data_IF_520173590753
#
_entry.id   IF_520173590753
#
_cell.length_a   1.000
_cell.length_b   1.000
_cell.length_c   1.000
_cell.angle_alpha   90.00
_cell.angle_beta   90.00
_cell.angle_gamma   90.00
#
_symmetry.space_group_name_H-M   'P 1'
#
loop_
_entity.id
_entity.type
_entity.pdbx_description
1 polymer ?
#
# COMPACT_ATOMS: atom_id res chain seq x y z
N UNK A 1 1.42 38.41 6.52
CA UNK A 1 1.56 37.07 7.36
C UNK A 1 1.96 36.25 6.49
N UNK A 2 3.57 35.88 6.57
CA UNK A 2 4.05 34.96 5.53
C UNK A 2 4.04 33.55 5.77
N UNK A 3 3.66 32.80 4.41
CA UNK A 3 3.48 31.32 4.72
C UNK A 3 5.12 30.49 5.61
N UNK A 4 4.65 30.11 6.55
CA UNK A 4 5.74 29.13 7.26
C UNK A 4 7.18 28.42 6.14
N UNK A 5 8.03 29.09 5.74
CA UNK A 5 9.08 28.21 5.30
C UNK A 5 9.60 26.71 5.43
N UNK A 6 9.33 25.46 4.81
CA UNK A 6 9.77 23.93 4.78
C UNK A 6 11.20 24.32 4.92
N UNK A 7 11.63 23.71 5.59
CA UNK A 7 12.69 23.07 6.06
C UNK A 7 13.02 21.92 4.67
N UNK A 8 14.08 21.17 3.75
CA UNK A 8 13.57 20.00 3.15
C UNK A 8 14.36 18.81 3.25
N UNK A 9 12.89 18.30 3.60
CA UNK A 9 12.88 17.14 3.91
C UNK A 9 14.24 15.79 3.48
N UNK A 10 15.11 15.44 4.25
CA UNK A 10 15.88 14.69 4.68
C UNK A 10 15.27 13.19 4.47
N UNK A 11 16.18 12.77 3.09
CA UNK A 11 15.58 11.34 2.24
C UNK A 11 15.26 10.55 3.16
N UNK A 12 14.45 9.64 3.80
CA UNK A 12 14.02 8.52 4.38
C UNK A 12 15.71 6.90 3.25
N UNK A 13 16.39 6.42 4.77
CA UNK A 13 16.96 5.63 4.35
C UNK A 13 16.77 4.29 4.26
N UNK A 14 16.86 3.53 3.44
CA UNK A 14 16.17 2.06 3.16
C UNK A 14 17.46 1.11 3.94
N UNK A 15 17.56 0.69 4.84
CA UNK A 15 18.46 -0.47 4.96
C UNK A 15 18.93 -1.86 4.76
N UNK A 16 19.54 -1.95 3.78
CA UNK A 16 19.80 -3.49 3.10
C UNK A 16 21.21 -3.55 3.44
N UNK A 17 21.58 -4.88 4.02
CA UNK A 17 22.97 -5.17 4.60
C UNK A 17 23.86 -6.20 4.56
N UNK A 18 24.91 -6.42 4.41
CA UNK A 18 26.06 -5.95 4.87
C UNK A 18 27.45 -6.40 4.58
N UNK A 19 28.46 -5.78 4.14
CA UNK A 19 29.68 -6.24 4.07
C UNK A 19 31.01 -5.01 3.25
N UNK A 20 30.89 -4.12 4.42
CA UNK A 20 31.69 -3.13 4.67
C UNK A 20 32.32 -2.38 5.43
N UNK A 21 33.28 -2.66 6.17
CA UNK A 21 34.55 -2.42 7.08
C UNK A 21 33.95 -0.46 7.41
N UNK A 22 33.86 -0.07 8.40
CA UNK A 22 34.07 1.08 8.80
C UNK A 22 32.72 1.66 9.86
N UNK A 23 32.26 1.68 11.20
CA UNK A 23 31.49 2.22 12.01
C UNK A 23 31.33 3.51 11.08
N UNK A 24 30.78 3.70 10.60
CA UNK A 24 30.14 5.07 10.24
C UNK A 24 29.33 5.50 11.00
N UNK A 25 29.72 6.68 12.00
CA UNK A 25 28.53 7.19 12.57
C UNK A 25 27.30 7.64 11.25
N UNK A 26 26.45 6.53 11.25
CA UNK A 26 24.89 7.10 10.33
C UNK A 26 24.23 8.12 11.64
N UNK A 27 23.98 9.20 10.93
CA UNK A 27 23.48 10.38 12.15
C UNK A 27 22.12 9.98 12.21
N UNK A 28 21.52 10.51 13.54
CA UNK A 28 19.97 9.79 13.64
C UNK A 28 18.73 9.95 12.82
N UNK A 29 18.83 9.10 12.15
CA UNK A 29 17.52 9.15 11.10
C UNK A 29 16.15 9.33 12.18
N UNK A 30 15.42 10.41 11.25
CA UNK A 30 14.51 10.74 11.92
C UNK A 30 13.16 9.70 11.61
N UNK A 31 13.04 9.06 11.00
CA UNK A 31 12.19 7.65 10.31
C UNK A 31 12.83 6.40 9.67
N UNK A 32 12.24 5.67 10.31
CA UNK A 32 13.01 4.17 9.66
C UNK A 32 11.44 3.81 9.34
N UNK A 33 11.95 3.13 7.72
CA UNK A 33 10.89 2.15 7.59
C UNK A 33 11.34 0.96 7.59
N UNK A 34 10.21 -0.50 7.81
CA UNK A 34 11.08 -1.58 8.17
C UNK A 34 9.46 -2.46 7.78
N UNK A 35 10.20 -3.80 7.59
CA UNK A 35 9.06 -4.71 7.16
C UNK A 35 8.73 -5.43 8.67
N UNK A 36 7.62 -5.77 8.30
CA UNK A 36 7.53 -6.57 9.39
C UNK A 36 8.47 -7.80 10.15
N UNK A 37 8.82 -8.76 9.08
CA UNK A 37 9.33 -9.60 9.20
C UNK A 37 10.88 -9.11 9.72
N UNK A 38 11.61 -7.63 9.06
CA UNK A 38 12.87 -7.26 10.41
C UNK A 38 12.61 -7.11 11.43
N UNK A 39 11.38 -6.40 12.09
CA UNK A 39 11.33 -6.06 13.23
C UNK A 39 11.47 -7.06 14.11
N UNK A 40 11.12 -8.08 14.18
CA UNK A 40 10.94 -9.22 14.88
C UNK A 40 12.62 -9.98 14.98
N UNK A 41 13.51 -8.90 14.11
CA UNK A 41 14.70 -9.81 14.20
C UNK A 41 15.61 -9.51 15.77
N UNK A 42 16.56 -10.30 15.86
CA UNK A 42 17.26 -10.10 17.22
C UNK A 42 18.17 -8.40 17.24
N UNK A 43 18.79 -8.19 15.95
CA UNK A 43 19.26 -6.91 15.68
C UNK A 43 18.62 -5.97 16.07
N UNK A 44 17.06 -5.74 14.88
CA UNK A 44 16.16 -4.62 15.29
C UNK A 44 15.57 -4.86 16.31
N UNK A 45 15.22 -5.88 17.65
CA UNK A 45 15.12 -5.85 18.94
C UNK A 45 15.98 -4.76 19.89
N UNK A 46 17.24 -4.90 19.44
CA UNK A 46 18.50 -4.30 20.28
C UNK A 46 18.23 -3.33 20.01
N UNK A 47 18.25 -2.45 18.45
CA UNK A 47 18.35 -1.55 17.81
C UNK A 47 16.91 -0.09 18.67
N UNK A 48 15.82 -1.00 18.62
CA UNK A 48 14.84 -0.34 19.65
C UNK A 48 15.03 -0.25 20.83
N UNK A 49 15.37 -1.26 21.30
CA UNK A 49 16.02 -1.16 22.88
C UNK A 49 16.81 0.26 23.28
N UNK A 50 18.12 0.05 22.25
CA UNK A 50 18.88 1.42 22.37
C UNK A 50 18.08 2.73 22.24
N UNK A 51 17.49 2.58 21.54
CA UNK A 51 16.42 4.12 20.96
C UNK A 51 15.45 4.19 22.43
N UNK A 52 14.80 3.48 22.65
CA UNK A 52 14.30 3.73 24.02
C UNK A 52 14.63 3.90 24.97
N UNK A 53 15.82 3.23 25.64
CA UNK A 53 16.73 3.74 26.65
C UNK A 53 17.42 4.86 26.85
N UNK A 54 17.73 5.24 25.61
CA UNK A 54 18.06 7.03 25.59
C UNK A 54 17.07 7.68 25.17
N UNK A 55 15.36 7.51 25.51
CA UNK A 55 14.61 8.18 24.78
C UNK A 55 14.78 9.11 23.63
N UNK A 56 15.09 8.05 22.81
CA UNK A 56 15.15 8.69 21.36
C UNK A 56 14.15 8.00 20.49
N UNK A 57 13.15 6.99 20.88
CA UNK A 57 11.94 6.91 20.47
C UNK A 57 10.63 6.99 21.00
N UNK A 58 10.23 7.92 20.09
CA UNK A 58 8.70 9.07 20.16
C UNK A 58 7.78 8.10 20.10
N UNK A 59 7.59 7.10 19.06
CA UNK A 59 6.08 6.46 18.44
C UNK A 59 7.02 5.44 17.99
N UNK A 60 5.92 4.17 17.20
CA UNK A 60 5.71 3.63 16.40
C UNK A 60 4.33 3.40 15.78
N UNK A 61 4.63 3.51 14.43
CA UNK A 61 3.80 3.89 13.05
C UNK A 61 3.15 2.16 12.29
N UNK A 62 2.25 1.97 12.41
CA UNK A 62 1.92 0.93 11.82
C UNK A 62 1.15 0.90 10.37
N UNK A 63 1.10 0.93 9.14
CA UNK A 63 1.11 1.47 8.15
C UNK A 63 0.00 0.41 7.54
N UNK A 64 -0.90 -0.06 7.06
CA UNK A 64 -1.83 -1.14 6.76
C UNK A 64 -2.45 -1.83 7.98
N UNK A 65 -2.82 -1.02 9.01
CA UNK A 65 -2.76 -2.01 10.27
C UNK A 65 -3.79 -3.27 10.09
N UNK A 66 -4.58 -2.96 9.07
CA UNK A 66 -6.20 -4.31 9.57
C UNK A 66 -5.20 -5.41 8.59
N UNK A 67 -3.78 -5.65 8.44
CA UNK A 67 -3.11 -6.67 8.06
C UNK A 67 -2.33 -7.66 8.88
N UNK A 68 -2.97 -7.04 10.22
CA UNK A 68 -2.49 -7.74 11.19
C UNK A 68 -3.69 -9.16 12.01
N UNK A 69 -4.99 -8.37 11.36
CA UNK A 69 -6.03 -9.50 10.99
C UNK A 69 -5.79 -10.71 10.28
N UNK A 70 -5.18 -10.42 9.02
CA UNK A 70 -5.03 -11.29 8.16
C UNK A 70 -4.08 -12.08 7.94
N UNK A 71 -2.82 -11.86 9.20
CA UNK A 71 -1.88 -12.94 9.30
C UNK A 71 -2.11 -14.09 9.98
N UNK A 72 -1.41 -15.36 9.21
CA UNK A 72 -1.87 -16.19 9.86
C UNK A 72 -0.50 -17.12 9.52
N UNK A 73 -0.55 -18.50 9.94
CA UNK A 73 0.61 -19.40 9.95
C UNK A 73 0.85 -19.75 8.52
N UNK A 74 0.05 -19.42 7.24
CA UNK A 74 0.52 -19.63 6.38
C UNK A 74 0.55 -18.52 5.29
N UNK A 75 0.30 -17.33 6.22
CA UNK A 75 -0.07 -15.92 5.22
C UNK A 75 0.93 -14.91 6.48
N UNK A 76 2.33 -14.35 5.87
CA UNK A 76 3.04 -13.57 6.86
C UNK A 76 2.51 -13.41 7.96
N UNK A 77 2.75 -14.77 9.28
CA UNK A 77 2.68 -14.51 10.42
C UNK A 77 3.05 -13.69 11.29
N UNK A 78 4.22 -13.05 11.02
CA UNK A 78 4.92 -11.54 11.54
C UNK A 78 3.68 -10.32 11.45
N UNK A 79 2.85 -10.41 10.99
CA UNK A 79 2.14 -9.08 10.81
C UNK A 79 1.03 -9.35 12.24
N UNK A 80 0.71 -10.50 12.45
CA UNK A 80 0.19 -11.00 13.91
C UNK A 80 0.72 -10.48 14.95
N UNK A 81 2.08 -10.56 14.80
CA UNK A 81 2.74 -10.53 15.53
C UNK A 81 3.06 -9.18 15.89
N UNK A 82 2.85 -7.99 15.05
CA UNK A 82 3.01 -6.10 14.91
C UNK A 82 1.99 -5.72 16.34
N UNK A 83 1.17 -6.44 16.84
CA UNK A 83 0.42 -6.26 18.29
C UNK A 83 1.38 -6.06 19.27
N UNK A 84 2.21 -7.18 19.84
CA UNK A 84 3.08 -7.06 20.24
C UNK A 84 3.98 -6.37 21.03
N UNK A 85 4.23 -5.12 19.74
CA UNK A 85 4.60 -3.88 19.70
C UNK A 85 4.28 -3.02 20.74
N UNK A 86 3.17 -2.89 20.91
CA UNK A 86 2.66 -2.34 21.90
C UNK A 86 2.59 -2.43 23.65
N UNK A 87 3.36 -3.74 23.64
CA UNK A 87 3.72 -4.06 25.11
C UNK A 87 5.44 -3.15 25.20
N UNK A 88 5.84 -2.71 24.32
CA UNK A 88 6.92 -1.39 24.68
C UNK A 88 6.68 -0.01 25.75
N UNK A 89 5.70 0.11 25.55
CA UNK A 89 5.14 1.16 26.62
C UNK A 89 5.17 2.47 25.68
N UNK A 90 5.56 2.47 24.33
CA UNK A 90 5.87 3.88 23.59
C UNK A 90 4.40 3.86 22.44
N UNK A 91 4.23 5.08 22.40
CA UNK A 91 3.05 5.69 21.96
C UNK A 91 2.87 5.01 20.05
N UNK A 92 1.92 3.93 20.23
CA UNK A 92 1.41 3.46 18.94
C UNK A 92 0.43 4.65 17.72
N UNK A 93 0.81 4.24 17.09
CA UNK A 93 0.17 5.16 15.63
C UNK A 93 -0.38 3.71 14.48
N UNK A 94 -2.03 3.71 14.36
CA UNK A 94 -1.98 2.65 13.40
C UNK A 94 -2.87 3.35 11.83
N UNK A 95 -2.67 3.34 10.94
CA UNK A 95 -3.33 3.81 10.16
C UNK A 95 -3.97 2.83 9.02
N UNK A 96 -5.09 2.82 8.53
CA UNK A 96 -5.60 1.71 7.61
C UNK A 96 -6.74 2.45 6.80
N UNK A 97 -7.11 2.35 5.61
CA UNK A 97 -8.50 2.99 4.78
C UNK A 97 -9.36 2.00 4.86
N UNK A 98 -8.98 0.32 5.37
CA UNK A 98 -9.79 -0.87 4.82
C UNK A 98 -10.69 -1.44 6.61
N UNK A 99 -10.28 -0.58 7.63
CA UNK A 99 -10.72 -1.88 9.14
C UNK A 99 -12.59 -1.44 9.12
N UNK A 100 -12.88 -2.46 9.07
CA UNK A 100 -14.18 -2.89 9.52
C UNK A 100 -14.30 -2.48 10.58
N UNK A 101 -15.88 -1.83 10.93
CA UNK A 101 -16.52 -1.17 12.20
C UNK A 101 -16.35 -2.97 12.98
N UNK A 102 -16.86 -4.09 12.07
CA UNK A 102 -16.74 -5.14 12.89
C UNK A 102 -16.22 -6.20 13.11
N UNK A 103 -14.98 -5.74 12.97
CA UNK A 103 -13.14 -5.69 13.16
C UNK A 103 -12.37 -5.30 13.96
N UNK A 104 -13.37 -4.64 14.14
CA UNK A 104 -12.39 -3.14 15.35
C UNK A 104 -12.28 -4.02 16.72
N UNK A 105 -12.83 -4.63 16.87
CA UNK A 105 -12.88 -5.72 18.35
C UNK A 105 -11.87 -6.79 18.56
N UNK A 106 -11.65 -7.55 17.25
CA UNK A 106 -10.23 -8.39 16.87
C UNK A 106 -9.03 -7.49 16.74
N UNK A 107 -9.11 -6.50 16.44
CA UNK A 107 -7.90 -6.00 16.01
C UNK A 107 -7.12 -5.22 17.24
N UNK A 108 -8.53 -4.52 18.04
CA UNK A 108 -7.86 -4.21 19.66
C UNK A 108 -7.26 -5.26 20.36
N UNK A 109 -8.06 -6.41 20.16
CA UNK A 109 -7.52 -7.30 21.04
C UNK A 109 -5.90 -7.75 20.75
N UNK A 110 -6.13 -7.84 19.52
CA UNK A 110 -4.82 -8.26 18.50
C UNK A 110 -3.08 -7.41 19.19
N UNK A 111 -3.83 -6.08 18.60
CA UNK A 111 -2.61 -5.08 19.45
C UNK A 111 -2.63 -4.63 20.74
N UNK A 112 -3.56 -5.36 21.88
CA UNK A 112 -3.08 -5.47 22.88
C UNK A 112 -3.63 -3.99 23.88
N UNK A 113 -4.83 -3.61 23.33
CA UNK A 113 -5.75 -2.11 23.67
C UNK A 113 -7.05 -2.47 23.23
N UNK A 114 -7.19 -1.43 23.62
CA UNK A 114 -8.89 -0.99 24.01
C UNK A 114 -9.39 -0.11 23.06
N UNK A 115 -10.35 0.39 22.25
CA UNK A 115 -11.35 1.27 22.18
C UNK A 115 -11.22 2.73 22.36
N UNK A 116 -11.70 2.44 24.06
CA UNK A 116 -11.10 3.39 25.49
C UNK A 116 -10.04 3.80 24.97
N UNK A 117 -9.11 3.26 25.12
CA UNK A 117 -7.46 3.89 25.13
C UNK A 117 -6.81 4.36 23.84
N UNK A 118 -7.55 4.66 22.51
CA UNK A 118 -7.41 5.14 21.53
C UNK A 118 -8.01 6.41 20.90
N UNK A 119 -7.87 7.16 20.22
CA UNK A 119 -8.27 8.66 19.87
C UNK A 119 -8.49 8.12 18.16
N UNK A 120 -9.84 8.26 17.95
CA UNK A 120 -10.07 7.75 16.58
C UNK A 120 -10.27 9.27 14.84
N UNK A 121 -9.72 9.01 14.15
CA UNK A 121 -9.88 9.78 13.39
C UNK A 121 -10.31 9.10 11.77
N UNK A 122 -11.91 9.05 11.77
CA UNK A 122 -12.42 8.68 11.04
C UNK A 122 -12.81 9.23 9.66
N UNK A 123 -12.19 9.61 8.49
CA UNK A 123 -12.46 10.75 6.95
C UNK A 123 -13.58 9.87 6.39
N UNK A 124 -14.60 10.70 5.66
CA UNK A 124 -15.40 10.04 4.86
C UNK A 124 -14.51 9.35 3.46
N UNK A 125 -15.14 8.40 2.73
CA UNK A 125 -14.54 7.78 2.01
C UNK A 125 -14.92 8.25 0.55
N UNK A 126 -16.00 9.38 0.60
CA UNK A 126 -16.76 10.31 -0.28
C UNK A 126 -15.20 11.01 -1.36
N UNK A 127 -15.16 10.37 -2.34
CA UNK A 127 -14.45 11.41 -3.22
C UNK A 127 -15.37 12.18 -4.45
N UNK A 128 -15.15 13.26 -4.39
CA UNK A 128 -16.30 14.39 -4.77
C UNK A 128 -15.38 14.63 -6.35
N UNK A 129 -14.36 14.28 -6.62
CA UNK A 129 -13.57 14.23 -7.58
C UNK A 129 -13.52 12.33 -8.87
N UNK A 130 -14.59 11.92 -7.86
CA UNK A 130 -14.73 10.20 -8.67
C UNK A 130 -16.26 10.82 -9.09
N UNK A 131 -16.47 10.05 -10.54
CA UNK A 131 -17.81 9.98 -11.30
C UNK A 131 -17.84 8.43 -11.14
N UNK A 132 -19.27 7.85 -10.87
CA UNK A 132 -19.30 6.21 -10.90
C UNK A 132 -20.38 6.15 -12.33
N UNK A 133 -20.45 5.45 -12.73
CA UNK A 133 -21.21 4.87 -14.08
C UNK A 133 -21.24 3.70 -14.45
N UNK A 134 -22.35 3.05 -14.99
CA UNK A 134 -22.07 1.71 -15.16
C UNK A 134 -22.88 1.94 -17.22
N UNK A 135 -21.96 1.06 -17.66
CA UNK A 135 -22.38 0.93 -19.18
C UNK A 135 -22.67 -0.92 -19.56
N UNK A 136 -23.73 -1.41 -20.04
CA UNK A 136 -23.98 -2.51 -20.54
C UNK A 136 -24.10 -2.67 -21.86
N UNK A 137 -23.26 -3.62 -22.38
CA UNK A 137 -23.58 -3.75 -23.80
C UNK A 137 -24.55 -5.27 -24.45
N UNK A 138 -24.97 -5.13 -25.19
CA UNK A 138 -26.00 -6.78 -25.74
C UNK A 138 -24.88 -7.32 -26.42
N UNK A 139 -24.48 -8.62 -25.65
CA UNK A 139 -23.83 -10.12 -26.34
C UNK A 139 -24.51 -10.82 -27.09
N UNK A 140 -26.29 -10.55 -27.00
CA UNK A 140 -26.53 -11.77 -28.17
C UNK A 140 -26.35 -11.61 -29.57
N UNK A 141 -26.29 -12.54 -30.08
CA UNK A 141 -25.74 -12.76 -31.44
C UNK A 141 -24.96 -12.09 -32.51
N UNK A 142 -23.96 -11.84 -30.59
CA UNK A 142 -22.17 -11.54 -31.32
C UNK A 142 -21.63 -12.83 -31.34
N UNK A 143 -21.41 -12.66 -32.49
CA UNK A 143 -20.14 -13.85 -33.29
C UNK A 143 -18.68 -13.96 -32.36
N UNK A 144 -17.79 -13.12 -32.01
CA UNK A 144 -16.90 -12.60 -31.26
C UNK A 144 -17.34 -11.79 -29.77
N UNK A 145 -17.67 -12.18 -29.20
CA UNK A 145 -17.74 -11.84 -27.52
C UNK A 145 -16.54 -10.86 -27.14
N UNK A 146 -15.07 -11.48 -27.50
CA UNK A 146 -14.20 -10.80 -26.75
C UNK A 146 -13.92 -9.47 -27.55
N UNK A 147 -14.22 -9.70 -29.03
CA UNK A 147 -13.74 -8.25 -29.80
C UNK A 147 -14.98 -7.52 -29.39
N UNK A 148 -16.02 -8.21 -29.33
CA UNK A 148 -17.16 -6.89 -28.88
C UNK A 148 -16.85 -5.88 -27.49
N UNK A 149 -16.25 -6.80 -26.19
CA UNK A 149 -16.13 -6.80 -25.62
C UNK A 149 -14.91 -5.06 -25.87
N UNK A 150 -13.83 -5.75 -26.05
CA UNK A 150 -12.63 -4.73 -26.69
C UNK A 150 -12.69 -3.50 -27.20
N UNK A 151 -13.75 -3.67 -28.56
CA UNK A 151 -14.26 -2.48 -28.81
C UNK A 151 -15.02 -1.62 -27.60
N UNK A 152 -15.92 -2.19 -26.69
CA UNK A 152 -16.95 -1.86 -26.25
C UNK A 152 -15.85 -0.54 -25.18
N UNK A 153 -14.73 -1.30 -24.69
CA UNK A 153 -13.89 -1.20 -23.86
C UNK A 153 -12.93 0.35 -24.27
N UNK A 154 -12.06 -0.04 -25.14
CA UNK A 154 -12.01 0.74 -26.14
C UNK A 154 -12.63 2.12 -26.47
N UNK A 155 -13.62 2.15 -27.00
CA UNK A 155 -14.80 3.30 -27.10
C UNK A 155 -15.00 4.26 -25.65
N UNK A 156 -15.05 3.20 -24.49
CA UNK A 156 -15.63 3.91 -23.13
C UNK A 156 -14.40 4.63 -23.07
N UNK A 157 -13.04 4.22 -23.19
CA UNK A 157 -11.17 4.93 -21.95
C UNK A 157 -11.44 5.55 -22.96
N UNK A 158 -10.98 5.43 -24.67
CA UNK A 158 -11.29 7.31 -25.75
C UNK A 158 -12.18 7.90 -25.21
N UNK A 159 -13.12 7.91 -25.24
CA UNK A 159 -14.21 8.78 -24.67
C UNK A 159 -13.75 9.46 -23.23
N UNK A 160 -13.63 8.69 -22.49
CA UNK A 160 -12.92 9.19 -20.98
C UNK A 160 -11.49 10.23 -21.46
N UNK A 161 -10.78 9.59 -21.78
CA UNK A 161 -9.65 10.55 -21.91
C UNK A 161 -9.16 11.05 -22.86
N UNK A 162 -10.27 11.40 -23.71
CA UNK A 162 -10.46 12.83 -24.67
C UNK A 162 -10.99 13.72 -23.82
N UNK A 163 -11.94 13.66 -22.43
CA UNK A 163 -12.64 14.50 -21.60
C UNK A 163 -11.67 15.13 -20.88
N UNK A 164 -10.20 14.47 -20.12
CA UNK A 164 -9.26 14.59 -19.55
C UNK A 164 -8.04 15.37 -20.34
N UNK A 165 -7.33 16.37 -19.73
CA UNK A 165 -5.14 16.39 -20.73
C UNK A 165 -5.27 15.14 -21.33
N UNK A 166 -4.01 16.12 -22.22
CA UNK A 166 -3.37 15.07 -22.81
C UNK A 166 -2.10 13.85 -21.48
N UNK A 167 -2.15 14.75 -20.50
CA UNK A 167 -1.40 13.58 -19.66
C UNK A 167 -2.43 12.64 -18.72
N UNK A 168 -3.82 12.36 -19.05
CA UNK A 168 -4.54 11.35 -19.04
C UNK A 168 -4.36 9.94 -18.69
N UNK A 169 -3.81 9.41 -17.49
CA UNK A 169 -4.08 8.00 -17.88
C UNK A 169 -5.25 7.20 -17.45
N UNK A 170 -5.39 5.69 -17.81
CA UNK A 170 -6.26 4.91 -17.67
C UNK A 170 -6.27 3.49 -16.88
N UNK A 171 -6.43 2.79 -15.87
CA UNK A 171 -6.27 2.01 -15.43
C UNK A 171 -7.92 0.97 -15.65
N UNK A 172 -7.57 -0.03 -16.43
CA UNK A 172 -8.44 -1.45 -17.19
C UNK A 172 -8.24 -2.83 -16.00
N UNK A 173 -9.48 -2.84 -14.98
CA UNK A 173 -9.34 -3.78 -14.13
C UNK A 173 -9.98 -4.80 -15.05
N UNK A 174 -9.51 -6.23 -15.02
CA UNK A 174 -9.78 -7.67 -15.71
C UNK A 174 -9.75 -8.48 -14.67
N UNK A 175 -10.63 -9.52 -14.67
CA UNK A 175 -11.30 -10.81 -14.35
C UNK A 175 -10.20 -12.08 -14.17
N UNK A 176 -9.39 -11.65 -14.83
CA UNK A 176 -8.48 -13.05 -15.20
C UNK A 176 -7.42 -12.41 -15.77
N UNK A 177 -6.33 -13.39 -15.75
CA UNK A 177 -4.20 -12.67 -16.31
C UNK A 177 -4.88 -13.43 -17.67
N UNK A 178 -5.42 -13.90 -18.06
CA UNK A 178 -6.15 -14.66 -19.67
C UNK A 178 -7.03 -13.31 -20.39
N UNK A 179 -7.67 -12.94 -19.88
CA UNK A 179 -8.91 -11.71 -20.00
C UNK A 179 -7.57 -10.33 -20.23
N UNK A 180 -6.86 -10.39 -19.00
CA UNK A 180 -6.34 -8.72 -19.19
C UNK A 180 -4.96 -9.14 -20.56
N UNK A 181 -4.36 -9.91 -20.70
CA UNK A 181 -3.69 -10.49 -22.02
C UNK A 181 -4.45 -9.79 -23.48
N UNK A 182 -5.42 -10.99 -23.14
CA UNK A 182 -6.23 -10.68 -24.76
C UNK A 182 -6.54 -8.92 -24.85
N UNK A 183 -7.29 -8.45 -23.69
CA UNK A 183 -7.36 -7.14 -23.40
C UNK A 183 -6.09 -5.82 -23.83
N UNK A 184 -5.27 -6.12 -23.32
CA UNK A 184 -4.22 -5.51 -23.30
C UNK A 184 -3.31 -5.52 -24.88
N UNK A 185 -3.56 -6.88 -25.78
CA UNK A 185 -3.31 -7.32 -27.12
C UNK A 185 -4.12 -6.09 -27.77
N UNK A 186 -5.57 -6.38 -27.51
CA UNK A 186 -6.66 -5.80 -28.45
C UNK A 186 -6.02 -4.32 -28.48
N UNK A 187 -6.02 -3.76 -27.37
CA UNK A 187 -6.21 -2.25 -26.95
C UNK A 187 -4.66 -1.60 -27.40
N UNK A 188 -3.42 -2.71 -27.29
CA UNK A 188 -2.41 -2.36 -28.14
C UNK A 188 -1.16 -1.36 -26.74
N UNK A 189 -2.02 -1.83 -25.16
CA UNK A 189 -1.56 -1.25 -24.06
C UNK A 189 -0.81 -2.39 -23.05
N UNK A 190 0.27 -2.17 -22.15
CA UNK A 190 0.73 -2.46 -21.09
C UNK A 190 -0.27 -3.37 -19.92
N UNK A 191 0.31 -4.47 -20.09
CA UNK A 191 -0.54 -5.63 -19.28
C UNK A 191 0.28 -5.86 -17.48
N UNK A 192 -0.58 -5.78 -16.29
CA UNK A 192 0.45 -5.96 -15.79
C UNK A 192 -0.39 -7.29 -14.51
N UNK A 193 0.11 -8.34 -14.10
CA UNK A 193 -0.60 -9.86 -13.31
C UNK A 193 0.32 -10.40 -12.18
N UNK A 194 0.59 -11.15 -11.70
CA UNK A 194 1.57 -11.52 -10.65
C UNK A 194 2.74 -11.91 -11.34
N UNK A 195 2.59 -12.59 -12.45
CA UNK A 195 3.79 -13.04 -13.16
C UNK A 195 4.07 -12.70 -14.36
N UNK A 196 3.63 -11.50 -14.96
CA UNK A 196 4.63 -10.64 -15.85
C UNK A 196 5.82 -10.07 -15.49
N UNK A 197 6.74 -10.48 -16.61
CA UNK A 197 8.18 -10.40 -16.38
C UNK A 197 8.64 -9.84 -14.55
N UNK A 198 10.11 -9.91 -14.78
CA UNK A 198 10.58 -9.48 -13.37
C UNK A 198 10.01 -8.59 -12.50
N UNK A 199 10.24 -8.21 -11.10
CA UNK A 199 10.10 -7.00 -10.57
C UNK A 199 10.69 -5.58 -11.20
N UNK A 200 11.93 -5.87 -12.24
CA UNK A 200 12.71 -4.61 -12.83
C UNK A 200 11.71 -4.02 -14.07
N UNK A 201 11.08 -5.17 -14.59
CA UNK A 201 10.72 -4.75 -15.99
C UNK A 201 9.38 -4.47 -15.41
N UNK A 202 8.45 -4.44 -14.05
CA UNK A 202 6.74 -4.07 -13.71
C UNK A 202 7.65 -2.69 -13.39
N UNK A 203 8.20 -2.82 -12.92
CA UNK A 203 8.67 -1.26 -12.52
C UNK A 203 9.25 -0.52 -13.43
N UNK A 204 9.63 -0.89 -14.66
CA UNK A 204 9.07 -0.20 -15.95
C UNK A 204 8.20 0.33 -16.32
N UNK A 205 7.30 -0.69 -16.51
CA UNK A 205 6.15 -0.70 -17.13
C UNK A 205 5.15 0.61 -16.49
N UNK A 206 5.63 0.83 -15.24
CA UNK A 206 4.98 1.94 -14.47
C UNK A 206 5.71 3.36 -14.72
N UNK A 207 6.42 3.64 -15.25
CA UNK A 207 7.14 4.60 -14.83
C UNK A 207 6.76 5.59 -16.42
N UNK A 208 6.24 4.54 -17.31
CA UNK A 208 6.11 5.42 -18.87
C UNK A 208 4.49 5.69 -18.39
#
# INVERSE_FOLDING_TARGET
MAPPSWLPLRTAQQCSNPHAQGIKEVGYARWVFVTPETVFTKHFQGYLNALQSQAQLDRIVINECHTTLEGNLAFRPKLRELGRLAQRGIQMVYLTAMLLITEEATFFNLIYSTPKSATFFRFPTTRPNIRYSVSSFNIKGVNNIGAAVAATVQQSTDQILTQYASTAKAIIYCQTKKATQALAEALGCDAYYSDVGTEDEKARRLRD
#
